data_IF_418962790624
#
_entry.id   IF_418962790624
#
_cell.length_a   1.000
_cell.length_b   1.000
_cell.length_c   1.000
_cell.angle_alpha   90.00
_cell.angle_beta   90.00
_cell.angle_gamma   90.00
#
_symmetry.space_group_name_H-M   'P 1'
#
loop_
_entity.id
_entity.type
_entity.pdbx_description
1 polymer ?
#
# COMPACT_ATOMS: atom_id res chain seq x y z
N UNK A 1 -13.73 31.08 -5.75
CA UNK A 1 -14.52 29.82 -5.95
C UNK A 1 -14.23 29.29 -7.63
N UNK A 2 -13.81 27.67 -7.34
CA UNK A 2 -13.96 27.00 -8.94
C UNK A 2 -15.36 26.72 -9.43
N UNK A 3 -16.36 26.82 -8.81
CA UNK A 3 -17.64 26.76 -9.47
C UNK A 3 -18.16 25.06 -9.19
N UNK A 4 -16.83 24.93 -8.25
CA UNK A 4 -17.17 23.06 -8.26
C UNK A 4 -18.31 22.45 -7.46
N UNK A 5 -18.89 23.09 -6.23
CA UNK A 5 -19.44 23.17 -4.86
C UNK A 5 -20.24 21.87 -5.26
N UNK A 6 -21.13 22.00 -6.54
CA UNK A 6 -21.95 20.94 -6.74
C UNK A 6 -21.59 19.57 -6.55
N UNK A 7 -20.53 19.22 -6.91
CA UNK A 7 -19.71 17.95 -6.69
C UNK A 7 -19.00 17.43 -5.39
N UNK A 8 -19.12 18.16 -4.53
CA UNK A 8 -18.57 18.12 -3.17
C UNK A 8 -19.48 16.77 -2.71
N UNK A 9 -20.98 16.99 -2.73
CA UNK A 9 -21.26 15.76 -1.94
C UNK A 9 -21.05 14.21 -2.98
N UNK A 10 -20.96 14.15 -4.21
CA UNK A 10 -20.35 13.09 -4.33
C UNK A 10 -19.50 13.07 -4.32
N UNK A 11 -18.40 13.61 -4.62
CA UNK A 11 -16.82 13.49 -4.84
C UNK A 11 -16.44 12.85 -3.53
N UNK A 12 -16.73 13.40 -1.65
CA UNK A 12 -16.66 12.80 -0.90
C UNK A 12 -16.82 11.54 -0.83
N UNK A 13 -17.96 11.03 -1.38
CA UNK A 13 -18.43 9.81 -1.46
C UNK A 13 -17.43 8.87 -1.99
N UNK A 14 -16.71 9.54 -3.25
CA UNK A 14 -15.75 8.37 -4.03
C UNK A 14 -14.69 8.19 -4.00
N UNK A 15 -14.22 9.29 -3.40
CA UNK A 15 -12.45 9.18 -2.26
C UNK A 15 -12.81 7.73 -1.49
N UNK A 16 -13.29 7.48 -1.04
CA UNK A 16 -13.47 6.41 -0.36
C UNK A 16 -13.17 4.73 -1.06
N UNK A 17 -13.62 5.04 -2.46
CA UNK A 17 -12.54 3.54 -3.52
C UNK A 17 -11.15 3.72 -3.30
N UNK A 18 -10.79 4.55 -3.18
CA UNK A 18 -9.23 4.48 -2.64
C UNK A 18 -8.54 4.01 -1.13
N UNK A 19 -9.54 4.31 -0.50
CA UNK A 19 -9.26 3.48 1.12
C UNK A 19 -9.76 2.49 1.14
N UNK A 20 -9.59 1.47 2.72
CA UNK A 20 -10.11 0.50 2.83
C UNK A 20 -10.90 0.52 4.40
N UNK A 21 -11.09 2.16 4.78
CA UNK A 21 -11.58 1.91 6.02
C UNK A 21 -13.05 1.69 5.40
N UNK A 22 -13.97 1.85 4.35
CA UNK A 22 -15.24 1.33 4.46
C UNK A 22 -15.69 0.70 3.68
N UNK A 23 -16.22 -0.50 3.22
CA UNK A 23 -16.22 -1.40 2.48
C UNK A 23 -17.27 -0.94 1.60
N UNK A 24 -16.93 -1.75 0.40
CA UNK A 24 -16.92 -1.35 -1.15
C UNK A 24 -18.94 -0.62 -1.33
N UNK A 25 -19.13 -2.08 -0.57
CA UNK A 25 -21.04 -2.15 -0.50
C UNK A 25 -21.41 -1.14 0.32
N UNK A 26 -20.84 -0.54 1.02
CA UNK A 26 -21.36 0.31 1.80
C UNK A 26 -21.22 1.73 1.96
N UNK A 27 -20.89 2.06 0.68
CA UNK A 27 -20.68 3.25 0.03
C UNK A 27 -21.64 3.50 -0.69
N UNK A 28 -22.66 4.24 -0.36
CA UNK A 28 -23.93 4.80 -0.54
C UNK A 28 -23.85 6.01 -2.09
N UNK A 29 -24.51 5.56 -3.31
CA UNK A 29 -23.93 6.80 -4.12
C UNK A 29 -25.34 6.75 -4.76
N UNK A 30 -25.82 8.23 -5.72
CA UNK A 30 -27.34 8.43 -5.90
C UNK A 30 -27.44 7.89 -7.16
N UNK A 31 -26.27 7.89 -8.02
CA UNK A 31 -26.20 7.33 -9.33
C UNK A 31 -25.38 6.20 -9.94
N UNK A 32 -25.91 5.60 -10.38
CA UNK A 32 -24.99 4.32 -11.00
C UNK A 32 -23.56 4.59 -11.96
N UNK A 33 -23.85 6.02 -12.36
CA UNK A 33 -22.84 6.71 -12.72
C UNK A 33 -21.50 7.08 -11.76
N UNK A 34 -21.56 7.30 -11.17
CA UNK A 34 -20.86 8.36 -9.54
C UNK A 34 -19.90 6.71 -8.90
N UNK A 35 -20.91 5.45 -9.66
CA UNK A 35 -20.36 3.74 -9.13
C UNK A 35 -19.09 3.83 -10.21
N UNK A 36 -18.98 4.09 -11.58
CA UNK A 36 -18.38 3.77 -12.30
C UNK A 36 -17.25 4.84 -11.98
N UNK A 37 -17.20 6.15 -11.87
CA UNK A 37 -16.55 7.64 -11.88
C UNK A 37 -15.38 6.43 -10.33
N UNK A 38 -16.24 5.75 -9.31
CA UNK A 38 -15.30 5.65 -7.72
C UNK A 38 -14.09 4.44 -8.15
N UNK A 39 -14.99 3.19 -9.08
CA UNK A 39 -14.02 2.46 -9.54
C UNK A 39 -13.20 2.57 -10.60
N UNK A 40 -13.25 3.87 -11.14
CA UNK A 40 -12.23 4.78 -12.44
C UNK A 40 -10.95 5.19 -10.94
N UNK A 41 -11.37 5.69 -10.33
CA UNK A 41 -10.50 6.71 -9.08
C UNK A 41 -9.81 5.66 -8.52
N UNK A 42 -10.72 4.06 -7.84
CA UNK A 42 -9.94 3.39 -7.17
C UNK A 42 -8.95 2.62 -7.97
N UNK A 43 -9.26 1.90 -9.38
CA UNK A 43 -8.47 1.47 -10.13
C UNK A 43 -7.36 2.54 -10.71
N UNK A 44 -7.69 4.00 -10.51
CA UNK A 44 -6.48 4.54 -10.94
C UNK A 44 -5.38 4.84 -9.67
N UNK A 45 -5.54 5.05 -8.69
CA UNK A 45 -5.25 5.15 -7.71
C UNK A 45 -3.97 3.66 -7.47
N UNK A 46 -5.02 2.45 -7.25
CA UNK A 46 -4.01 1.33 -6.97
C UNK A 46 -3.10 0.87 -8.03
N UNK A 47 -3.42 1.25 -9.20
CA UNK A 47 -2.41 1.17 -10.55
C UNK A 47 -1.72 2.17 -10.51
N UNK A 48 -1.30 3.13 -10.45
CA UNK A 48 -0.42 4.24 -10.17
C UNK A 48 0.63 4.12 -9.56
N UNK A 49 0.31 3.56 -8.04
CA UNK A 49 0.91 3.07 -6.91
C UNK A 49 1.76 1.96 -7.50
N UNK A 50 0.95 0.85 -7.31
CA UNK A 50 1.73 -0.56 -7.63
C UNK A 50 2.27 -0.47 -8.81
N UNK A 51 2.56 0.04 -10.12
CA UNK A 51 3.27 0.59 -11.39
C UNK A 51 4.50 1.71 -11.55
N UNK A 52 4.36 2.11 -10.06
CA UNK A 52 5.63 3.46 -9.59
C UNK A 52 6.67 2.31 -9.89
N UNK A 53 8.15 2.79 -10.61
CA UNK A 53 9.04 1.98 -10.47
C UNK A 53 9.94 2.23 -8.96
N UNK A 54 9.55 2.97 -8.12
CA UNK A 54 9.88 2.76 -6.73
C UNK A 54 9.39 2.95 -5.54
N UNK A 55 7.91 1.70 -6.29
CA UNK A 55 7.31 1.61 -5.22
C UNK A 55 7.77 0.97 -4.40
N UNK A 56 8.31 -0.12 -4.50
CA UNK A 56 8.80 -1.26 -3.26
C UNK A 56 9.68 0.16 -2.44
N UNK A 57 10.75 0.90 -2.99
CA UNK A 57 11.50 1.66 -1.86
C UNK A 57 10.48 2.58 -1.64
N UNK A 58 9.66 2.74 -2.26
CA UNK A 58 8.65 4.15 -1.31
C UNK A 58 7.30 3.38 -0.06
N UNK A 59 7.64 1.89 -0.22
CA UNK A 59 6.80 1.04 0.65
C UNK A 59 7.43 1.24 1.83
N UNK A 60 8.76 1.10 1.85
CA UNK A 60 10.50 0.77 2.50
C UNK A 60 9.93 2.18 3.12
N UNK A 61 10.72 3.24 2.74
CA UNK A 61 10.55 4.81 3.01
C UNK A 61 9.47 5.75 3.37
N UNK A 62 8.61 5.39 2.83
CA UNK A 62 7.43 6.15 3.00
C UNK A 62 6.51 5.83 3.85
N UNK A 63 5.59 4.67 3.22
CA UNK A 63 4.66 3.86 3.50
C UNK A 63 4.38 3.51 5.36
N UNK A 64 5.81 2.50 4.72
CA UNK A 64 6.13 1.87 6.92
C UNK A 64 6.09 2.74 7.78
N UNK A 65 6.64 4.07 7.50
CA UNK A 65 6.68 5.11 8.33
C UNK A 65 5.48 5.72 8.79
N UNK A 66 4.99 6.24 7.52
CA UNK A 66 3.48 6.69 7.80
C UNK A 66 2.70 5.43 8.69
N UNK A 67 2.77 4.03 8.57
CA UNK A 67 1.77 3.19 9.27
C UNK A 67 1.91 3.18 10.42
N UNK A 68 3.26 3.38 11.28
CA UNK A 68 3.96 3.44 12.34
C UNK A 68 3.68 4.67 13.11
N UNK A 69 3.43 6.08 12.07
CA UNK A 69 3.37 7.51 13.15
C UNK A 69 1.64 6.89 13.14
N UNK A 70 1.23 6.15 12.36
CA UNK A 70 -0.45 6.69 11.95
C UNK A 70 -1.01 5.30 12.69
N UNK A 71 -0.45 4.34 13.89
CA UNK A 71 -0.71 3.35 14.34
C UNK A 71 -0.98 2.51 13.48
N UNK A 72 -0.96 2.04 12.37
CA UNK A 72 -1.54 1.11 11.74
C UNK A 72 -0.52 0.03 11.31
N UNK A 73 0.46 -0.14 11.95
CA UNK A 73 2.15 -0.84 11.96
C UNK A 73 1.47 -1.74 13.71
N UNK A 74 1.56 -1.03 14.43
CA UNK A 74 0.67 -2.16 15.47
C UNK A 74 -0.63 -1.05 16.18
N UNK A 75 -1.34 -1.97 16.11
CA UNK A 75 -2.54 -1.76 16.06
C UNK A 75 -2.95 -1.28 17.54
N UNK A 76 -3.10 -0.39 17.95
CA UNK A 76 -2.73 0.00 19.56
C UNK A 76 -4.30 0.38 19.82
N UNK A 77 -5.40 -0.05 19.40
CA UNK A 77 -7.06 0.05 19.51
C UNK A 77 -7.38 -1.42 19.61
N UNK A 78 -6.55 -2.43 19.19
CA UNK A 78 -6.63 -4.13 19.06
C UNK A 78 -5.87 -4.66 20.42
N UNK A 79 -5.35 -4.25 21.66
CA UNK A 79 -4.62 -4.86 22.46
C UNK A 79 -2.95 -4.95 21.82
N UNK A 80 -2.58 -3.73 21.40
CA UNK A 80 -1.39 -4.10 20.42
C UNK A 80 -0.49 -5.11 19.81
N UNK A 81 -1.60 -5.56 18.94
CA UNK A 81 -1.38 -6.61 17.91
C UNK A 81 -0.31 -5.98 17.11
N UNK A 82 0.90 -6.59 16.26
CA UNK A 82 1.89 -5.88 15.62
C UNK A 82 1.53 -6.60 14.37
N UNK A 83 1.19 -5.73 13.26
CA UNK A 83 0.89 -5.64 11.70
C UNK A 83 2.24 -5.66 11.36
N UNK A 84 2.92 -4.98 11.05
CA UNK A 84 4.52 -4.84 10.32
C UNK A 84 5.23 -4.53 11.69
N UNK A 85 6.36 -5.44 11.61
CA UNK A 85 7.30 -5.30 12.52
C UNK A 85 8.27 -4.53 12.06
N UNK A 86 8.89 -4.22 10.96
CA UNK A 86 9.46 -3.46 10.15
C UNK A 86 8.94 -3.33 8.51
N UNK A 87 10.05 -2.32 7.93
CA UNK A 87 9.89 -2.27 6.58
C UNK A 87 9.83 -3.52 5.31
N UNK A 88 10.63 -4.36 6.24
CA UNK A 88 11.31 -5.65 4.84
C UNK A 88 9.69 -6.70 5.79
N UNK A 89 9.15 -6.51 6.83
CA UNK A 89 7.59 -7.76 6.79
C UNK A 89 6.71 -6.47 6.29
N UNK A 90 6.64 -5.20 6.55
CA UNK A 90 5.63 -4.74 5.28
C UNK A 90 6.16 -5.39 3.70
N UNK A 91 6.84 -5.34 3.13
CA UNK A 91 7.33 -5.15 1.55
C UNK A 91 6.99 -7.48 1.42
N UNK A 92 7.52 -7.78 2.67
CA UNK A 92 7.44 -9.28 2.65
C UNK A 92 5.80 -9.82 2.00
N UNK A 93 4.43 -8.94 3.01
CA UNK A 93 3.09 -8.96 3.47
C UNK A 93 3.03 -8.30 1.89
N UNK A 94 3.79 -7.50 0.79
CA UNK A 94 2.80 -6.67 -0.40
C UNK A 94 2.69 -8.11 -1.34
N UNK A 95 3.15 -8.96 -1.20
CA UNK A 95 3.11 -10.12 -2.44
C UNK A 95 1.52 -10.61 -2.04
N UNK A 96 1.16 -11.00 -0.75
CA UNK A 96 -0.66 -11.48 -0.79
C UNK A 96 -0.88 -10.68 -0.40
N UNK A 97 -0.71 -9.28 0.06
CA UNK A 97 -1.50 -7.81 -0.38
C UNK A 97 -2.29 -7.57 -1.62
N UNK A 98 -1.41 -7.94 -2.69
CA UNK A 98 -1.61 -8.04 -4.12
C UNK A 98 -2.72 -9.06 -4.44
N UNK A 99 -2.58 -9.75 -4.34
CA UNK A 99 -2.79 -11.47 -4.41
C UNK A 99 -4.47 -11.19 -4.37
N UNK A 100 -4.93 -11.03 -2.84
CA UNK A 100 -5.81 -11.23 -2.19
C UNK A 100 -6.89 -9.47 -1.80
N UNK A 101 -6.06 -8.90 -1.68
CA UNK A 101 -6.62 -7.09 -2.02
C UNK A 101 -6.94 -6.63 -3.28
N UNK A 102 -5.34 -6.30 -3.47
CA UNK A 102 -5.52 -5.24 -4.49
C UNK A 102 -6.03 -5.54 -6.07
N UNK A 103 -5.46 -6.76 -6.38
CA UNK A 103 -6.69 -7.98 -7.72
C UNK A 103 -7.44 -7.95 -7.69
N UNK A 104 -8.07 -8.00 -6.27
CA UNK A 104 -9.87 -8.19 -6.00
C UNK A 104 -10.02 -7.41 -6.37
N UNK A 105 -10.16 -6.44 -5.67
CA UNK A 105 -10.55 -5.20 -6.04
C UNK A 105 -10.52 -4.68 -7.43
N UNK A 106 -9.57 -4.58 -8.13
CA UNK A 106 -9.08 -4.96 -9.76
C UNK A 106 -10.02 -5.37 -10.61
N UNK A 107 -10.16 -6.59 -10.33
CA UNK A 107 -10.74 -7.65 -11.28
C UNK A 107 -12.39 -8.17 -10.83
N UNK A 108 -12.50 -7.82 -9.75
CA UNK A 108 -13.97 -8.16 -9.29
C UNK A 108 -14.23 -6.76 -8.82
N UNK A 109 -14.33 -5.95 -7.89
CA UNK A 109 -14.94 -5.06 -7.30
C UNK A 109 -15.01 -3.59 -7.96
N UNK A 110 -13.95 -3.35 -9.07
CA UNK A 110 -14.24 -2.48 -9.91
C UNK A 110 -14.07 -2.77 -11.55
N UNK A 111 -14.69 -3.98 -11.60
CA UNK A 111 -15.09 -4.57 -12.64
C UNK A 111 -14.07 -4.65 -14.16
N UNK A 112 -13.02 -4.41 -13.87
CA UNK A 112 -11.57 -4.27 -14.29
C UNK A 112 -11.89 -3.19 -15.37
N UNK A 113 -11.79 -2.19 -14.53
CA UNK A 113 -12.12 -0.81 -15.56
C UNK A 113 -10.33 -0.48 -15.88
N UNK A 114 -9.49 -0.84 -15.69
CA UNK A 114 -8.32 -0.91 -16.02
C UNK A 114 -7.92 -1.31 -17.42
N UNK A 115 -9.09 -2.27 -17.74
CA UNK A 115 -8.73 -2.40 -19.13
C UNK A 115 -9.10 -1.28 -19.98
N UNK A 116 -9.64 -0.16 -19.61
CA UNK A 116 -9.70 0.80 -20.38
C UNK A 116 -8.54 1.51 -21.22
N UNK A 117 -7.06 1.31 -20.04
CA UNK A 117 -5.73 1.01 -20.26
C UNK A 117 -5.22 0.71 -21.70
N UNK A 118 -5.81 -0.99 -21.96
CA UNK A 118 -5.57 -1.36 -22.77
C UNK A 118 -6.09 -0.95 -24.29
N UNK A 119 -7.11 -0.33 -24.41
CA UNK A 119 -8.11 0.44 -25.50
C UNK A 119 -6.99 1.70 -25.95
N UNK A 120 -6.76 2.50 -24.70
CA UNK A 120 -5.37 3.68 -24.72
C UNK A 120 -4.01 3.44 -25.42
N UNK A 121 -3.47 2.29 -25.00
CA UNK A 121 -2.05 1.81 -25.36
C UNK A 121 -2.43 1.57 -26.87
N UNK A 122 -1.64 1.73 -27.76
CA UNK A 122 -1.18 1.03 -28.73
C UNK A 122 -0.84 -0.39 -28.70
N UNK A 123 -1.43 -1.54 -29.27
CA UNK A 123 -1.22 -2.80 -29.47
C UNK A 123 -1.90 -3.24 -28.65
N UNK A 124 -2.99 -2.77 -27.63
CA UNK A 124 -3.85 -3.22 -26.46
C UNK A 124 -2.94 -4.06 -24.90
N UNK A 125 -1.50 -3.09 -25.33
CA UNK A 125 -1.08 -3.72 -23.45
C UNK A 125 -0.68 -2.59 -23.03
N UNK A 126 -1.22 -2.48 -21.79
CA UNK A 126 -1.22 -1.64 -20.26
C UNK A 126 0.66 -1.34 -20.38
N UNK A 127 0.62 -0.46 -19.84
CA UNK A 127 2.66 -0.41 -19.70
C UNK A 127 2.29 -0.54 -18.29
N UNK A 128 1.22 -0.18 -17.49
CA UNK A 128 1.04 -0.11 -16.13
C UNK A 128 1.06 -1.43 -15.61
N UNK A 129 0.50 -2.19 -16.26
CA UNK A 129 0.33 -4.07 -15.88
C UNK A 129 1.46 -4.88 -16.25
N UNK A 130 2.21 -4.18 -16.74
CA UNK A 130 3.29 -4.97 -17.16
C UNK A 130 4.25 -4.22 -15.52
N UNK A 131 4.40 -3.01 -15.51
CA UNK A 131 5.54 -2.45 -14.32
C UNK A 131 5.30 -3.02 -13.57
N UNK A 132 3.61 -3.48 -12.44
CA UNK A 132 3.58 -3.97 -11.61
C UNK A 132 3.60 -5.57 -11.49
N UNK A 133 3.63 -5.89 -12.90
CA UNK A 133 4.30 -7.44 -12.61
C UNK A 133 5.53 -7.65 -12.51
N UNK A 134 6.52 -6.47 -13.07
CA UNK A 134 8.19 -6.18 -12.37
C UNK A 134 8.18 -6.12 -11.54
N UNK A 135 7.23 -5.21 -10.87
CA UNK A 135 8.12 -4.77 -9.24
C UNK A 135 7.70 -5.57 -8.62
N UNK A 136 6.26 -6.98 -8.35
CA UNK A 136 5.99 -8.38 -7.49
C UNK A 136 6.99 -9.31 -8.25
N UNK A 137 7.59 -9.62 -9.02
CA UNK A 137 8.72 -10.24 -9.50
C UNK A 137 9.93 -10.25 -9.05
N UNK A 138 10.49 -8.52 -8.86
CA UNK A 138 11.84 -8.22 -8.33
C UNK A 138 10.96 -8.41 -7.11
N UNK A 139 10.18 -8.01 -6.48
CA UNK A 139 10.53 -8.03 -5.08
C UNK A 139 10.44 -9.38 -4.41
N UNK A 140 9.36 -10.46 -5.01
CA UNK A 140 10.06 -11.96 -5.23
C UNK A 140 11.31 -12.37 -4.79
N UNK A 141 11.65 -11.56 -6.40
CA UNK A 141 13.17 -12.43 -6.37
C UNK A 141 14.35 -11.76 -4.84
N UNK A 142 13.61 -10.42 -3.93
CA UNK A 142 14.64 -9.95 -2.79
C UNK A 142 14.33 -10.71 -1.74
N UNK A 143 13.18 -11.21 -1.44
CA UNK A 143 12.81 -11.88 -0.66
C UNK A 143 12.91 -13.43 -0.81
N UNK A 144 13.14 -13.91 -1.62
CA UNK A 144 13.99 -15.59 -1.62
C UNK A 144 15.65 -15.19 -1.51
N UNK A 145 16.03 -14.70 -2.07
CA UNK A 145 17.57 -14.28 -1.51
C UNK A 145 17.89 -13.40 -0.33
N UNK A 146 16.55 -12.73 0.18
CA UNK A 146 16.80 -12.37 1.63
C UNK A 146 18.04 -10.74 1.08
N UNK A 147 18.12 -10.39 0.38
CA UNK A 147 19.19 -9.59 -0.35
C UNK A 147 18.41 -7.87 -0.54
N UNK A 148 17.83 -7.46 0.49
CA UNK A 148 17.08 -6.09 0.92
C UNK A 148 17.82 -4.88 0.18
N UNK A 149 19.57 -5.05 0.25
CA UNK A 149 20.11 -4.25 -0.75
C UNK A 149 19.85 -3.54 -1.87
N UNK A 150 19.78 -4.61 -2.79
CA UNK A 150 18.65 -4.49 -3.90
C UNK A 150 18.04 -3.22 -4.14
N UNK A 151 17.17 -2.78 -3.35
CA UNK A 151 16.22 -1.91 -3.29
C UNK A 151 17.06 -0.06 -3.12
N UNK A 152 17.44 -0.18 -4.18
CA UNK A 152 18.33 0.97 -4.72
C UNK A 152 17.72 2.67 -5.15
N UNK A 153 16.42 2.61 -5.57
CA UNK A 153 15.99 3.33 -6.12
C UNK A 153 15.68 4.36 -5.28
N UNK A 154 15.69 5.60 -5.53
CA UNK A 154 15.62 6.44 -4.11
C UNK A 154 14.23 7.25 -5.23
N UNK A 155 13.29 7.07 -4.29
CA UNK A 155 11.96 8.08 -4.81
C UNK A 155 11.97 9.84 -5.25
N UNK A 156 11.85 10.27 -5.76
CA UNK A 156 12.11 11.82 -5.83
C UNK A 156 11.55 12.27 -4.20
N UNK A 157 12.09 13.00 -4.10
CA UNK A 157 11.40 14.08 -2.88
C UNK A 157 10.30 15.05 -3.06
N UNK A 158 9.13 15.27 -2.77
CA UNK A 158 8.39 16.00 -3.47
C UNK A 158 7.92 16.87 -1.86
N UNK A 159 8.68 16.94 -0.93
CA UNK A 159 8.84 17.51 0.13
C UNK A 159 10.01 18.57 -0.11
N UNK A 160 9.65 19.94 -0.03
CA UNK A 160 10.16 21.14 0.14
C UNK A 160 11.50 20.95 0.99
N UNK A 161 10.99 20.31 2.44
CA UNK A 161 12.55 20.12 3.00
C UNK A 161 12.58 18.66 3.36
N UNK A 162 13.64 18.30 2.74
CA UNK A 162 14.85 16.78 2.99
C UNK A 162 14.56 16.48 4.26
N UNK A 163 14.95 17.62 5.46
CA UNK A 163 14.65 17.15 6.69
C UNK A 163 13.68 17.09 7.66
N UNK A 164 12.71 17.42 6.99
CA UNK A 164 11.54 17.16 7.71
C UNK A 164 11.06 15.48 7.43
N UNK A 165 11.22 15.05 5.86
CA UNK A 165 11.64 13.58 5.92
C UNK A 165 12.56 12.66 6.99
N UNK A 166 13.77 13.27 6.35
CA UNK A 166 14.75 12.26 7.49
C UNK A 166 14.12 12.23 9.22
N UNK A 167 13.57 13.48 9.43
CA UNK A 167 13.33 13.65 10.96
C UNK A 167 11.60 12.71 11.15
N UNK A 168 11.13 12.56 10.64
CA UNK A 168 9.78 11.69 10.19
C UNK A 168 10.26 10.70 10.53
N UNK A 169 11.05 9.93 9.58
CA UNK A 169 11.80 8.50 9.61
C UNK A 169 12.64 8.44 11.27
N UNK A 170 12.90 9.81 11.40
CA UNK A 170 13.43 8.66 13.03
C UNK A 170 12.99 8.54 13.67
N UNK A 171 11.68 9.78 14.03
CA UNK A 171 10.05 9.55 14.80
C UNK A 171 9.90 8.10 14.59
N UNK A 172 9.30 7.84 13.55
CA UNK A 172 8.76 6.22 13.63
C UNK A 172 9.79 5.38 13.65
N UNK A 173 10.81 5.24 13.41
CA UNK A 173 12.37 4.43 13.92
C UNK A 173 12.31 4.35 15.44
N UNK A 174 12.17 5.30 16.37
CA UNK A 174 12.21 5.60 17.36
C UNK A 174 11.16 4.63 18.13
N UNK A 175 9.93 4.92 17.61
CA UNK A 175 8.76 4.53 17.84
C UNK A 175 8.83 2.95 18.04
N UNK A 176 8.81 2.12 16.85
CA UNK A 176 9.64 0.62 16.72
C UNK A 176 10.19 0.10 17.75
N UNK A 177 11.37 1.03 18.09
CA UNK A 177 12.48 0.82 18.75
C UNK A 177 12.03 0.50 20.63
N UNK A 178 11.07 2.17 20.65
CA UNK A 178 10.93 2.10 21.45
C UNK A 178 9.70 0.50 21.84
N UNK A 179 8.74 0.29 21.39
CA UNK A 179 7.48 -0.37 20.89
C UNK A 179 8.64 -1.62 21.47
N UNK A 180 9.49 -2.03 20.55
CA UNK A 180 10.00 -3.41 20.44
C UNK A 180 11.03 -4.12 21.86
N UNK A 181 11.21 -3.07 22.22
CA UNK A 181 12.37 -2.97 24.12
C UNK A 181 10.89 -3.03 24.87
N UNK A 182 9.39 -2.84 24.65
CA UNK A 182 8.53 -3.44 25.70
C UNK A 182 7.73 -4.80 25.21
N UNK A 183 7.79 -5.60 24.01
CA UNK A 183 7.96 -6.64 23.63
C UNK A 183 8.63 -8.07 24.46
N UNK A 184 7.79 -8.86 25.49
CA UNK A 184 8.39 -9.83 25.44
C UNK A 184 9.23 -10.89 24.42
N UNK A 185 10.47 -10.95 24.64
CA UNK A 185 11.04 -11.41 23.86
C UNK A 185 10.37 -12.82 22.60
N UNK A 186 10.55 -13.03 21.26
CA UNK A 186 9.47 -13.87 20.98
C UNK A 186 9.72 -15.38 21.47
N UNK A 187 9.01 -16.26 21.71
CA UNK A 187 9.13 -17.81 22.16
C UNK A 187 10.39 -18.40 21.02
N UNK A 188 11.08 -18.75 21.59
CA UNK A 188 12.22 -19.12 20.56
C UNK A 188 11.35 -20.66 20.30
N UNK A 189 11.94 -20.36 18.74
CA UNK A 189 10.64 -21.47 17.79
C UNK A 189 10.94 -22.88 18.68
N UNK A 190 9.54 -23.62 18.27
CA UNK A 190 9.27 -24.92 18.90
C UNK A 190 10.89 -26.10 18.23
N UNK A 191 11.86 -25.79 17.46
CA UNK A 191 12.73 -26.26 17.02
C UNK A 191 13.82 -26.65 18.14
N UNK A 192 13.75 -26.01 19.36
CA UNK A 192 14.63 -26.30 20.37
C UNK A 192 13.82 -27.32 21.40
N UNK A 193 12.67 -27.33 21.33
CA UNK A 193 11.98 -28.03 22.54
C UNK A 193 11.61 -29.36 22.07
N UNK A 194 12.10 -29.55 21.17
CA UNK A 194 12.39 -31.55 20.97
C UNK A 194 13.99 -32.12 21.13
N UNK A 195 14.28 -31.35 21.92
CA UNK A 195 15.80 -32.27 22.11
C UNK A 195 14.88 -33.58 22.63
N UNK A 196 15.43 -34.84 22.60
CA UNK A 196 14.77 -35.95 22.98
C UNK A 196 15.34 -36.87 21.48
#
# INVERSE_FOLDING_TARGET
>A
RIGLEQFVPVVARIVHFTGYELKLDQIELEQPKDSVVGHLLGTADLVAQLADRCYLEKCRDRLYPEFVLGGIAIDERADGTVLYRSAEDLLGKTLSFYQTSARMRLENNFNRVYRYFEAFFERGRSPYIRFIRKNLTFLNTVIQNGDWNRLRRHPPCVVPDPRGEEHLMELALQRVRDWSSKQPAPPRSLAEASGL
#
